data_IF_467567594567
#
_entry.id   IF_467567594567
#
_cell.length_a   1.000
_cell.length_b   1.000
_cell.length_c   1.000
_cell.angle_alpha   90.00
_cell.angle_beta   90.00
_cell.angle_gamma   90.00
#
_symmetry.space_group_name_H-M   'P 1'
#
loop_
_entity.id
_entity.type
_entity.pdbx_description
1 polymer ?
#
# COMPACT_ATOMS: atom_id res chain seq x y z
N UNK A 1 -0.74 9.57 -23.33
CA UNK A 1 -1.17 8.22 -23.68
C UNK A 1 -0.86 7.36 -22.24
N UNK A 2 -1.91 7.00 -21.54
CA UNK A 2 -1.95 6.60 -19.79
C UNK A 2 -0.98 5.11 -19.75
N UNK A 3 -0.59 4.01 -21.08
CA UNK A 3 -0.39 3.23 -20.95
C UNK A 3 1.43 3.05 -20.54
N UNK A 4 2.22 2.20 -19.47
CA UNK A 4 3.34 2.62 -19.43
C UNK A 4 3.50 0.96 -19.22
N UNK A 5 4.60 0.83 -19.25
CA UNK A 5 5.72 -0.41 -19.21
C UNK A 5 6.59 0.16 -18.20
N UNK A 6 6.05 -0.18 -16.77
CA UNK A 6 6.93 0.75 -15.92
C UNK A 6 8.28 -0.29 -15.45
N UNK A 7 8.43 -1.49 -15.98
CA UNK A 7 9.26 -2.52 -15.19
C UNK A 7 8.94 -4.01 -15.52
N UNK A 8 9.78 -4.77 -14.80
CA UNK A 8 9.80 -6.19 -14.82
C UNK A 8 9.51 -7.06 -13.42
N UNK A 9 8.92 -8.00 -12.92
CA UNK A 9 8.60 -8.27 -12.19
C UNK A 9 9.22 -10.19 -11.78
N UNK A 10 10.38 -10.08 -10.62
CA UNK A 10 10.88 -11.49 -10.69
C UNK A 10 10.69 -11.76 -9.21
N UNK A 11 10.33 -13.25 -8.98
CA UNK A 11 10.35 -14.18 -7.94
C UNK A 11 11.56 -14.57 -7.31
N UNK A 12 12.21 -14.24 -6.23
CA UNK A 12 13.34 -14.67 -5.29
C UNK A 12 13.20 -15.75 -4.94
N UNK A 13 11.71 -15.70 -4.05
CA UNK A 13 11.31 -16.57 -2.79
C UNK A 13 9.87 -17.15 -3.51
N UNK A 14 9.71 -18.11 -2.52
CA UNK A 14 7.71 -18.63 -2.67
C UNK A 14 6.97 -17.79 -1.49
N UNK A 15 6.11 -18.41 -1.44
CA UNK A 15 4.72 -18.62 -0.05
C UNK A 15 4.16 -19.74 0.29
N UNK A 16 3.86 -20.96 -0.56
CA UNK A 16 3.03 -21.85 0.39
C UNK A 16 3.35 -23.42 -1.29
N UNK A 17 3.12 -23.83 -0.74
CA UNK A 17 2.53 -24.76 -1.60
C UNK A 17 3.28 -25.42 -3.04
N UNK A 18 2.78 -25.41 -3.94
CA UNK A 18 3.58 -25.73 -5.32
C UNK A 18 4.55 -24.46 -5.87
N UNK A 19 4.21 -23.14 -4.86
CA UNK A 19 5.40 -22.38 -5.58
C UNK A 19 6.38 -21.92 -4.73
N UNK A 20 6.34 -23.80 -3.75
CA UNK A 20 7.62 -23.66 -2.84
C UNK A 20 7.20 -22.38 -1.54
N UNK A 21 8.32 -21.99 -0.62
CA UNK A 21 8.49 -21.51 0.98
C UNK A 21 8.77 -20.12 0.89
N UNK A 22 8.68 -19.17 1.46
CA UNK A 22 9.90 -17.98 1.79
C UNK A 22 11.31 -18.93 2.14
N UNK A 23 12.19 -17.98 1.49
CA UNK A 23 13.55 -18.74 2.02
C UNK A 23 13.78 -18.02 3.10
N UNK A 24 14.44 -18.50 4.45
CA UNK A 24 14.77 -17.89 5.39
C UNK A 24 15.89 -18.36 5.73
N UNK A 25 17.35 -17.48 6.42
CA UNK A 25 18.13 -17.45 7.27
C UNK A 25 18.12 -18.54 8.13
N UNK A 26 17.12 -18.65 8.64
CA UNK A 26 17.32 -19.77 9.68
C UNK A 26 15.78 -21.61 9.01
N UNK A 27 16.37 -22.06 9.61
CA UNK A 27 15.71 -23.56 9.58
C UNK A 27 14.28 -23.07 10.41
N UNK A 28 12.48 -23.31 9.68
CA UNK A 28 12.03 -23.51 10.09
C UNK A 28 11.64 -24.20 11.00
N UNK A 29 11.29 -24.02 12.17
CA UNK A 29 10.83 -25.10 13.23
C UNK A 29 10.01 -26.46 12.94
N UNK A 30 10.44 -27.75 13.26
CA UNK A 30 9.55 -28.79 12.83
C UNK A 30 7.79 -28.68 12.82
N UNK A 31 7.31 -28.30 13.90
CA UNK A 31 6.34 -28.07 14.34
C UNK A 31 5.51 -26.61 13.36
N UNK A 32 6.37 -25.58 12.89
CA UNK A 32 6.05 -24.71 11.07
C UNK A 32 6.11 -25.98 10.22
N UNK A 33 7.00 -26.81 10.16
CA UNK A 33 7.08 -27.80 8.56
C UNK A 33 5.62 -28.33 8.96
N UNK A 34 5.56 -29.28 9.93
CA UNK A 34 4.34 -29.90 10.06
C UNK A 34 2.81 -28.34 9.45
N UNK A 35 2.68 -27.39 10.12
CA UNK A 35 1.37 -26.48 10.29
C UNK A 35 1.84 -26.08 8.32
N UNK A 36 2.92 -26.19 8.01
CA UNK A 36 2.52 -25.30 6.73
C UNK A 36 2.72 -26.33 5.69
N UNK A 37 2.74 -27.54 5.91
CA UNK A 37 3.62 -28.98 4.79
C UNK A 37 4.43 -28.51 4.41
N UNK A 38 5.28 -28.04 4.73
CA UNK A 38 7.24 -27.63 4.05
C UNK A 38 7.50 -29.03 4.44
N UNK A 39 8.02 -29.47 3.17
CA UNK A 39 9.20 -31.08 2.93
C UNK A 39 10.17 -30.59 3.77
N UNK A 40 10.76 -31.60 4.50
CA UNK A 40 11.96 -32.12 5.08
C UNK A 40 13.19 -31.68 4.13
N UNK A 41 13.15 -31.72 3.04
CA UNK A 41 14.22 -31.18 2.05
C UNK A 41 14.48 -29.95 1.88
N UNK A 42 13.27 -28.95 2.26
CA UNK A 42 13.49 -27.22 2.04
C UNK A 42 13.36 -26.82 3.60
N UNK A 43 14.40 -27.11 4.22
CA UNK A 43 14.02 -26.51 6.12
C UNK A 43 14.34 -25.04 6.10
N UNK A 44 15.02 -24.54 4.58
CA UNK A 44 15.48 -23.00 4.84
C UNK A 44 14.19 -22.37 3.73
N UNK A 45 13.33 -23.03 2.56
CA UNK A 45 12.35 -23.02 1.89
C UNK A 45 12.60 -22.92 0.66
N UNK A 46 12.97 -22.09 -0.32
CA UNK A 46 12.82 -21.76 -1.53
C UNK A 46 13.20 -20.93 -2.09
N UNK A 47 15.08 -20.57 -1.86
CA UNK A 47 15.34 -19.81 -3.39
C UNK A 47 15.53 -19.60 -4.83
N UNK A 48 15.02 -19.05 -5.23
CA UNK A 48 15.07 -19.38 -6.90
C UNK A 48 16.11 -19.06 -7.66
N UNK A 49 16.93 -17.69 -7.09
CA UNK A 49 17.90 -17.16 -7.56
C UNK A 49 18.98 -17.44 -6.28
N UNK A 50 20.46 -17.96 -6.59
CA UNK A 50 21.55 -17.58 -6.02
C UNK A 50 21.76 -16.21 -6.40
N UNK A 51 22.95 -15.49 -5.03
CA UNK A 51 23.27 -13.98 -5.41
C UNK A 51 23.68 -13.33 -6.72
N UNK A 52 24.32 -14.36 -7.03
CA UNK A 52 25.34 -13.97 -8.46
C UNK A 52 24.04 -13.60 -9.69
N UNK A 53 23.39 -15.13 -9.64
CA UNK A 53 22.40 -14.82 -10.84
C UNK A 53 20.79 -13.16 -10.78
N UNK A 54 20.64 -13.37 -9.56
CA UNK A 54 20.25 -12.25 -8.97
C UNK A 54 20.32 -10.95 -9.46
N UNK A 55 21.72 -10.84 -8.95
CA UNK A 55 22.63 -9.36 -9.10
C UNK A 55 22.95 -9.28 -10.73
N UNK A 56 23.54 -10.00 -11.27
CA UNK A 56 23.14 -10.13 -12.97
C UNK A 56 21.82 -9.79 -13.37
N UNK A 57 20.37 -10.53 -13.16
CA UNK A 57 19.72 -10.39 -14.02
C UNK A 57 19.12 -8.88 -13.65
N UNK A 58 19.57 -8.16 -12.05
CA UNK A 58 19.16 -7.26 -11.73
C UNK A 58 19.59 -6.13 -12.47
N UNK A 59 20.45 -6.29 -12.63
CA UNK A 59 21.36 -5.44 -12.91
C UNK A 59 21.34 -5.47 -15.09
N UNK A 60 21.03 -6.40 -15.55
CA UNK A 60 20.81 -6.41 -17.11
C UNK A 60 19.61 -5.56 -17.32
N UNK A 61 18.35 -5.91 -16.54
CA UNK A 61 17.16 -5.26 -16.49
C UNK A 61 17.36 -4.01 -16.21
N UNK A 62 17.93 -3.45 -15.27
CA UNK A 62 18.55 -2.10 -14.93
C UNK A 62 19.12 -1.35 -16.25
N UNK A 63 19.88 -1.41 -16.87
CA UNK A 63 21.05 -1.52 -17.85
C UNK A 63 19.80 -1.13 -18.85
N UNK A 64 18.74 -1.71 -19.01
CA UNK A 64 17.66 -1.61 -20.25
C UNK A 64 16.97 -0.70 -19.73
N UNK A 65 16.76 0.35 -18.67
CA UNK A 65 16.19 1.84 -18.33
C UNK A 65 14.65 0.99 -17.03
N UNK A 66 14.49 -0.25 -16.83
CA UNK A 66 13.37 -0.67 -16.66
C UNK A 66 13.77 -1.06 -14.88
N UNK A 67 12.54 -0.47 -14.23
CA UNK A 67 12.28 -0.91 -12.72
C UNK A 67 12.63 -2.59 -12.48
N UNK A 68 12.62 -3.10 -11.32
CA UNK A 68 12.32 -4.42 -11.11
C UNK A 68 11.38 -4.38 -9.76
N UNK A 69 10.38 -5.16 -9.80
CA UNK A 69 9.43 -5.30 -8.76
C UNK A 69 9.69 -6.96 -7.90
N UNK A 70 10.50 -7.25 -7.33
CA UNK A 70 10.65 -8.55 -6.45
C UNK A 70 9.77 -9.02 -5.02
N UNK A 71 9.65 -10.02 -5.75
CA UNK A 71 8.57 -10.74 -5.01
C UNK A 71 9.79 -11.86 -3.83
N UNK A 72 10.15 -10.82 -2.63
CA UNK A 72 10.89 -11.69 -1.69
C UNK A 72 9.78 -11.39 -0.17
N UNK A 73 9.73 -12.68 0.45
CA UNK A 73 9.06 -12.90 1.28
C UNK A 73 9.73 -13.22 2.71
N UNK A 74 10.41 -13.84 2.64
CA UNK A 74 11.73 -14.84 3.85
C UNK A 74 12.90 -13.80 3.77
N UNK A 75 13.38 -13.64 4.51
CA UNK A 75 14.35 -12.82 5.20
C UNK A 75 15.70 -12.83 4.53
N UNK A 76 15.94 -14.46 3.88
CA UNK A 76 17.12 -14.29 3.04
C UNK A 76 16.84 -14.16 1.84
N UNK A 77 15.63 -13.92 1.29
CA UNK A 77 15.23 -13.74 0.17
C UNK A 77 15.36 -12.22 -0.17
N UNK A 78 14.84 -11.31 0.93
CA UNK A 78 14.94 -9.91 1.11
C UNK A 78 16.40 -9.63 0.74
N UNK A 79 17.16 -10.24 1.98
CA UNK A 79 18.83 -10.08 1.85
C UNK A 79 19.11 -10.11 0.59
N UNK A 80 19.47 -11.18 -0.36
CA UNK A 80 19.45 -11.40 -1.49
C UNK A 80 18.85 -10.36 -2.31
N UNK A 81 17.73 -9.96 -2.54
CA UNK A 81 17.50 -9.10 -3.14
C UNK A 81 17.97 -7.65 -3.14
N UNK A 82 18.18 -7.03 -1.66
CA UNK A 82 19.02 -5.74 -1.64
C UNK A 82 20.39 -5.73 -2.04
N UNK A 83 20.99 -6.70 -1.74
CA UNK A 83 22.32 -6.87 -2.38
C UNK A 83 22.09 -6.96 -3.85
N UNK A 84 21.34 -7.47 -4.70
CA UNK A 84 20.82 -7.72 -6.16
C UNK A 84 20.94 -5.83 -6.49
N UNK A 85 19.93 -5.67 -5.79
CA UNK A 85 20.10 -3.82 -5.81
C UNK A 85 20.97 -3.25 -6.03
N UNK A 86 21.88 -3.38 -4.45
CA UNK A 86 22.75 -2.95 -4.50
C UNK A 86 24.09 -3.31 -5.45
N UNK A 87 24.48 -4.04 -5.70
CA UNK A 87 25.14 -4.28 -7.02
C UNK A 87 24.47 -3.83 -8.29
N UNK A 88 23.02 -3.88 -8.76
CA UNK A 88 22.97 -2.91 -10.12
C UNK A 88 23.37 -1.53 -9.68
N UNK A 89 23.08 -0.91 -8.76
CA UNK A 89 22.82 0.25 -8.69
C UNK A 89 24.83 0.46 -8.87
N UNK A 90 25.82 0.23 -8.37
CA UNK A 90 26.65 0.59 -8.47
C UNK A 90 27.50 1.69 -8.03
N UNK A 91 26.94 2.21 -6.68
CA UNK A 91 27.29 3.97 -5.98
C UNK A 91 26.13 4.74 -6.33
N UNK A 92 25.17 4.26 -7.36
CA UNK A 92 23.73 5.44 -7.63
C UNK A 92 23.03 5.25 -6.77
N UNK A 93 22.06 6.12 -6.86
CA UNK A 93 20.49 5.93 -6.20
C UNK A 93 19.81 5.86 -6.64
N UNK A 94 18.43 4.65 -6.20
CA UNK A 94 17.10 4.24 -6.61
C UNK A 94 16.20 5.26 -7.32
N UNK A 95 16.38 6.74 -6.81
CA UNK A 95 15.43 7.29 -7.13
C UNK A 95 15.07 7.28 -8.28
N UNK A 96 16.40 7.02 -9.51
CA UNK A 96 15.76 6.65 -10.77
C UNK A 96 15.33 5.30 -11.35
N UNK A 97 15.53 4.59 -11.00
CA UNK A 97 15.42 3.15 -11.00
C UNK A 97 14.17 2.57 -10.32
N UNK A 98 13.67 2.79 -9.14
CA UNK A 98 12.71 2.60 -8.20
C UNK A 98 12.24 1.36 -8.29
N UNK A 99 13.81 0.19 -8.07
CA UNK A 99 13.40 -0.96 -7.68
C UNK A 99 12.77 -1.19 -6.24
N UNK A 100 11.65 -2.22 -6.15
CA UNK A 100 10.72 -2.41 -5.46
C UNK A 100 10.88 -3.67 -4.81
N UNK A 101 10.68 -3.79 -3.17
CA UNK A 101 10.41 -5.04 -2.59
C UNK A 101 9.01 -5.73 -2.67
N UNK A 102 8.72 -6.67 -3.33
CA UNK A 102 6.95 -6.82 -2.93
C UNK A 102 6.86 -7.77 -1.40
N UNK A 103 5.26 -7.51 -0.82
CA UNK A 103 5.49 -7.89 -0.01
C UNK A 103 6.14 -7.36 1.51
N UNK A 104 7.29 -7.41 1.42
CA UNK A 104 8.87 -7.77 2.15
C UNK A 104 8.68 -8.12 3.35
N UNK A 105 8.10 -8.64 3.69
CA UNK A 105 7.37 -9.84 4.76
C UNK A 105 7.99 -9.95 6.23
N UNK A 106 9.54 -10.27 6.23
CA UNK A 106 10.31 -10.85 6.95
C UNK A 106 11.44 -10.16 7.27
N UNK A 107 11.47 -8.72 6.84
CA UNK A 107 12.32 -7.81 6.78
C UNK A 107 13.15 -7.95 8.36
N UNK A 108 14.43 -7.76 8.50
CA UNK A 108 14.74 -8.27 9.50
C UNK A 108 15.59 -6.45 9.90
N UNK A 109 15.85 -6.27 11.27
CA UNK A 109 16.38 -5.06 11.37
C UNK A 109 17.89 -4.58 10.71
N UNK A 110 18.46 -5.28 11.04
CA UNK A 110 20.05 -5.15 10.58
C UNK A 110 19.84 -5.04 8.97
N UNK A 111 19.18 -5.11 8.24
CA UNK A 111 18.83 -4.63 6.72
C UNK A 111 17.88 -3.27 6.37
N UNK A 112 16.94 -2.74 7.54
CA UNK A 112 16.12 -1.71 7.45
C UNK A 112 17.68 -0.38 6.94
N UNK A 113 18.36 -0.34 7.43
CA UNK A 113 19.76 0.87 7.24
C UNK A 113 19.93 0.41 5.56
N UNK A 114 20.22 -0.96 5.36
CA UNK A 114 20.45 -0.90 3.74
C UNK A 114 19.55 -0.92 2.82
N UNK A 115 18.34 -0.85 3.18
CA UNK A 115 16.61 -0.53 2.71
C UNK A 115 17.12 0.83 2.43
N UNK A 116 16.88 1.69 3.26
CA UNK A 116 16.87 3.30 3.39
C UNK A 116 17.98 3.80 2.12
N UNK A 117 19.29 3.40 2.45
CA UNK A 117 20.74 3.83 2.54
C UNK A 117 20.75 3.49 0.39
N UNK A 118 19.72 2.23 0.07
CA UNK A 118 19.58 2.20 -1.07
C UNK A 118 17.79 2.55 -1.54
N UNK A 119 17.22 3.76 -1.05
CA UNK A 119 16.19 4.10 -1.16
C UNK A 119 15.40 3.30 -2.01
N UNK A 120 15.38 2.10 -1.34
CA UNK A 120 13.95 1.06 -2.08
C UNK A 120 12.58 1.55 -1.55
N UNK A 121 12.18 1.14 -2.60
CA UNK A 121 10.83 1.00 -2.31
C UNK A 121 10.17 -0.61 -2.22
N UNK A 122 9.16 -0.73 -0.89
CA UNK A 122 8.19 -1.43 -0.68
C UNK A 122 6.79 -1.75 -0.55
N UNK A 123 6.16 -2.74 -0.88
CA UNK A 123 4.79 -2.72 -0.60
C UNK A 123 4.52 -3.20 0.38
N UNK A 124 3.00 -3.16 0.90
CA UNK A 124 2.85 -3.38 2.37
C UNK A 124 1.38 -4.23 1.97
N UNK A 125 0.38 -4.99 2.64
CA UNK A 125 -0.69 -5.30 2.59
C UNK A 125 -0.96 -5.14 3.86
N UNK A 126 -1.89 -4.18 3.81
CA UNK A 126 -2.58 -3.22 4.96
C UNK A 126 -3.38 -4.18 5.94
N UNK A 127 -4.14 -5.08 5.39
CA UNK A 127 -4.96 -5.76 6.34
C UNK A 127 -3.52 -7.28 7.03
N UNK A 128 -3.56 -7.21 8.26
CA UNK A 128 -3.11 -8.77 8.75
C UNK A 128 -4.14 -9.51 9.43
N UNK A 129 -3.92 -10.90 9.17
CA UNK A 129 -4.83 -11.68 10.36
C UNK A 129 -3.90 -11.93 11.49
N UNK A 130 -4.60 -11.08 12.34
CA UNK A 130 -4.45 -10.75 13.74
C UNK A 130 -4.96 -12.05 14.45
N UNK A 131 -6.06 -12.94 13.25
CA UNK A 131 -6.79 -14.13 14.28
C UNK A 131 -5.19 -15.49 14.02
N UNK A 132 -4.49 -15.22 13.02
CA UNK A 132 -3.34 -15.98 13.27
C UNK A 132 -1.98 -15.52 14.80
N UNK A 133 -1.96 -14.43 15.18
CA UNK A 133 -1.55 -14.04 16.40
C UNK A 133 -1.01 -14.95 16.91
N UNK A 134 -1.68 -15.71 17.99
CA UNK A 134 -1.65 -16.58 18.66
C UNK A 134 -0.73 -18.03 18.24
N UNK A 135 -0.63 -18.14 16.72
CA UNK A 135 -0.07 -19.15 16.07
C UNK A 135 1.33 -18.38 15.99
N UNK A 136 1.25 -17.89 15.59
CA UNK A 136 3.13 -17.30 15.18
C UNK A 136 3.47 -16.77 16.22
N UNK A 137 2.87 -16.60 17.63
CA UNK A 137 3.32 -16.27 19.15
C UNK A 137 4.32 -17.66 19.71
N UNK A 138 3.31 -18.45 19.21
CA UNK A 138 3.82 -19.89 19.40
C UNK A 138 4.78 -20.68 18.58
N UNK A 139 4.81 -20.37 17.43
CA UNK A 139 5.48 -21.52 16.56
C UNK A 139 6.38 -20.54 15.84
N UNK A 140 7.09 -19.40 15.97
CA UNK A 140 7.68 -18.99 15.61
C UNK A 140 9.01 -17.82 16.73
N UNK A 141 10.25 -17.97 16.32
CA UNK A 141 11.01 -17.61 17.10
C UNK A 141 10.44 -16.01 17.48
N UNK A 142 11.21 -14.86 18.66
CA UNK A 142 10.51 -13.83 18.85
C UNK A 142 10.85 -13.00 17.57
N UNK A 143 12.23 -13.26 17.21
CA UNK A 143 13.36 -12.06 15.66
C UNK A 143 11.74 -12.47 14.84
N UNK A 144 11.27 -13.74 14.44
CA UNK A 144 10.52 -13.98 13.45
C UNK A 144 9.26 -13.00 13.41
N UNK A 145 8.65 -13.23 15.07
CA UNK A 145 7.37 -12.19 14.82
C UNK A 145 7.81 -10.98 14.39
N UNK A 146 8.94 -10.29 15.30
CA UNK A 146 9.19 -8.85 15.02
C UNK A 146 9.12 -8.44 13.60
N UNK A 147 10.45 -9.37 12.74
CA UNK A 147 10.67 -9.20 11.63
C UNK A 147 9.41 -9.19 10.52
N UNK A 148 8.04 -10.07 11.01
CA UNK A 148 7.03 -10.11 10.13
C UNK A 148 6.20 -8.61 10.34
N UNK A 149 6.16 -7.94 11.69
CA UNK A 149 5.13 -6.63 11.61
C UNK A 149 6.54 -5.83 10.96
N UNK A 150 7.57 -5.75 11.40
CA UNK A 150 8.74 -4.55 11.13
C UNK A 150 8.09 -3.78 9.80
N UNK A 151 7.30 -4.58 8.47
CA UNK A 151 7.16 -3.83 7.43
C UNK A 151 6.16 -2.93 7.59
N UNK A 152 5.53 -3.03 8.46
CA UNK A 152 4.31 -2.05 8.77
C UNK A 152 4.60 -0.46 9.29
N UNK A 153 5.77 -0.61 9.86
CA UNK A 153 6.23 0.56 10.55
C UNK A 153 7.55 1.27 10.05
N UNK A 154 7.70 0.60 8.91
CA UNK A 154 9.17 1.19 7.86
C UNK A 154 8.56 2.63 7.08
N UNK A 155 7.33 2.88 6.93
CA UNK A 155 7.19 4.16 6.20
C UNK A 155 7.07 5.26 7.42
N UNK A 156 7.34 4.59 8.79
CA UNK A 156 8.05 6.15 10.13
C UNK A 156 9.20 6.49 9.98
N UNK A 157 10.14 5.44 9.74
CA UNK A 157 11.58 5.30 9.05
C UNK A 157 12.39 5.92 7.87
N UNK A 158 11.33 6.12 7.17
CA UNK A 158 11.26 7.36 5.68
C UNK A 158 11.57 6.64 5.08
N UNK A 159 11.37 4.56 5.19
CA UNK A 159 11.04 4.03 3.60
C UNK A 159 9.80 4.31 2.86
N UNK A 160 9.98 4.43 1.36
CA UNK A 160 8.92 4.37 0.38
C UNK A 160 8.09 3.37 0.87
N UNK A 161 6.39 3.03 1.16
CA UNK A 161 5.83 2.09 1.32
C UNK A 161 4.70 2.64 0.69
N UNK A 162 4.24 1.66 -0.20
CA UNK A 162 3.17 2.03 -0.64
C UNK A 162 2.38 0.35 -0.28
N UNK A 163 0.62 0.84 -0.33
CA UNK A 163 -0.30 -0.08 -0.57
C UNK A 163 -0.11 -1.77 -1.35
N UNK A 164 -0.48 -2.67 -1.23
CA UNK A 164 -0.45 -3.50 -2.19
C UNK A 164 -1.50 -4.62 -1.47
N UNK A 165 -2.32 -5.37 -2.31
CA UNK A 165 -3.72 -5.73 -2.01
C UNK A 165 -3.53 -7.61 -2.24
N UNK A 166 -2.67 -7.63 -3.41
CA UNK A 166 -2.35 -9.13 -3.71
C UNK A 166 -3.83 -9.64 -4.24
N UNK A 167 -4.52 -8.96 -4.82
CA UNK A 167 -6.07 -9.37 -5.73
C UNK A 167 -6.46 -10.00 -6.14
N UNK A 168 -7.12 -11.26 -6.09
CA UNK A 168 -7.36 -12.57 -6.57
C UNK A 168 -6.61 -13.85 -5.50
N UNK A 169 -5.95 -13.73 -4.59
CA UNK A 169 -5.51 -14.63 -3.55
C UNK A 169 -6.46 -14.80 -2.57
N UNK A 170 -7.01 -16.36 -2.43
CA UNK A 170 -8.36 -16.64 -1.04
C UNK A 170 -7.20 -16.42 0.02
N UNK A 171 -6.64 -15.16 0.40
CA UNK A 171 -5.99 -14.94 2.08
C UNK A 171 -6.48 -16.17 3.14
N UNK A 172 -5.70 -16.71 4.15
CA UNK A 172 -5.33 -17.97 4.60
C UNK A 172 -6.95 -17.65 5.71
N UNK A 173 -7.63 -17.06 5.60
CA UNK A 173 -9.25 -16.85 6.04
C UNK A 173 -10.00 -17.27 5.00
N UNK A 174 -10.30 -18.69 5.04
CA UNK A 174 -11.36 -19.17 4.57
C UNK A 174 -13.02 -19.07 5.15
N UNK A 175 -12.88 -17.81 5.91
CA UNK A 175 -14.02 -17.60 6.50
C UNK A 175 -14.05 -15.91 5.52
N UNK A 176 -12.90 -15.82 5.32
CA UNK A 176 -13.06 -14.08 4.55
C UNK A 176 -13.29 -14.31 3.47
N UNK A 177 -14.49 -14.65 3.32
CA UNK A 177 -14.97 -14.55 1.35
C UNK A 177 -15.18 -13.11 1.03
N UNK A 178 -14.76 -12.30 1.51
CA UNK A 178 -14.38 -10.74 1.31
C UNK A 178 -13.27 -10.12 0.72
N UNK A 179 -12.33 -11.14 0.54
CA UNK A 179 -11.42 -10.74 0.20
C UNK A 179 -10.98 -11.08 -1.52
N UNK A 180 -11.87 -12.59 -1.85
CA UNK A 180 -11.55 -13.55 -2.92
C UNK A 180 -12.67 -12.36 -4.24
N UNK A 181 -13.03 -11.84 -3.92
CA UNK A 181 -14.29 -11.03 -4.68
C UNK A 181 -14.23 -9.76 -4.33
N UNK A 182 -13.94 -8.78 -4.04
CA UNK A 182 -13.79 -7.67 -4.07
C UNK A 182 -12.89 -6.75 -3.55
N UNK A 183 -11.78 -5.89 -4.00
CA UNK A 183 -10.73 -4.79 -3.15
C UNK A 183 -11.84 -3.74 -2.06
N UNK A 184 -11.36 -3.69 -0.90
CA UNK A 184 -11.85 -3.03 -0.21
C UNK A 184 -11.20 -2.25 0.50
N UNK A 185 -9.99 -0.73 -0.05
CA UNK A 185 -9.39 0.23 0.56
C UNK A 185 -9.97 0.68 1.85
N UNK A 186 -10.84 0.85 2.30
CA UNK A 186 -10.90 1.31 3.42
C UNK A 186 -10.74 -0.08 5.07
N UNK A 187 -10.06 -1.23 4.19
CA UNK A 187 -10.12 -2.00 4.81
C UNK A 187 -8.98 -2.30 5.46
N UNK A 188 -8.49 -2.17 4.26
CA UNK A 188 -6.79 -2.08 4.49
C UNK A 188 -6.48 -0.60 5.11
N UNK A 189 -6.92 0.41 5.19
CA UNK A 189 -6.52 1.50 6.36
C UNK A 189 -6.95 1.27 7.11
N UNK A 190 -7.99 0.65 8.01
CA UNK A 190 -8.46 0.24 9.08
C UNK A 190 -7.19 -0.68 9.49
N UNK A 191 -6.85 -1.60 8.85
CA UNK A 191 -5.86 -2.72 9.26
C UNK A 191 -4.92 -1.89 9.43
N UNK A 192 -4.33 -1.10 9.17
CA UNK A 192 -2.95 -0.54 8.83
C UNK A 192 -3.22 0.54 10.43
N UNK A 193 -3.97 1.39 10.68
CA UNK A 193 -4.07 2.49 12.02
C UNK A 193 -4.12 1.26 12.67
N UNK A 194 -5.20 0.34 12.86
CA UNK A 194 -5.69 -0.17 14.17
C UNK A 194 -4.75 -1.58 14.20
N UNK A 195 -4.28 -2.28 13.09
CA UNK A 195 -3.89 -3.89 13.51
C UNK A 195 -4.90 -4.97 13.86
N UNK A 196 -6.45 -4.44 13.78
CA UNK A 196 -7.50 -5.45 14.27
C UNK A 196 -7.85 -6.14 12.75
N UNK A 197 -8.31 -7.43 13.34
CA UNK A 197 -8.76 -8.34 12.21
C UNK A 197 -10.94 -8.43 12.16
N UNK A 198 -10.88 -8.39 11.28
CA UNK A 198 -12.69 -9.16 11.34
C UNK A 198 -12.86 -10.07 10.55
N UNK A 199 -14.02 -10.92 11.07
CA UNK A 199 -13.84 -12.32 9.84
C UNK A 199 -15.20 -12.16 9.31
N UNK A 200 -15.79 -13.13 8.64
CA UNK A 200 -16.71 -13.15 7.71
C UNK A 200 -17.88 -12.85 8.76
N UNK A 201 -18.02 -13.13 10.11
CA UNK A 201 -19.60 -13.20 10.97
C UNK A 201 -19.65 -11.61 11.05
N UNK A 202 -18.22 -10.44 11.18
CA UNK A 202 -18.14 -9.70 11.57
C UNK A 202 -17.49 -9.06 13.11
N UNK A 203 -17.25 -10.75 13.66
CA UNK A 203 -16.19 -10.25 14.89
C UNK A 203 -14.52 -9.65 14.87
N UNK A 204 -14.57 -8.49 15.53
CA UNK A 204 -13.43 -8.08 15.29
C UNK A 204 -12.13 -8.61 16.86
N UNK A 205 -11.13 -9.29 16.18
CA UNK A 205 -9.75 -9.69 17.13
C UNK A 205 -8.99 -8.65 17.18
N UNK A 206 -8.88 -8.13 18.76
CA UNK A 206 -7.56 -7.37 18.73
C UNK A 206 -6.37 -7.79 18.61
N UNK A 207 -5.46 -7.57 18.24
CA UNK A 207 -3.69 -7.14 18.05
C UNK A 207 -3.07 -7.32 19.77
N UNK A 208 -2.73 -8.39 19.79
CA UNK A 208 -1.17 -8.43 20.46
C UNK A 208 -0.25 -7.84 20.51
N UNK A 209 -0.32 -6.61 21.84
CA UNK A 209 1.40 -5.65 22.01
C UNK A 209 2.16 -5.57 21.04
N UNK A 210 2.87 -6.53 20.33
CA UNK A 210 3.66 -7.44 19.37
C UNK A 210 3.48 -6.80 18.08
N UNK A 211 1.81 -6.69 17.78
CA UNK A 211 1.37 -6.30 16.70
C UNK A 211 0.93 -5.31 16.23
N UNK A 212 0.35 -4.18 17.85
CA UNK A 212 -0.36 -3.15 17.29
C UNK A 212 0.63 -2.50 17.50
N UNK A 213 2.31 -2.50 18.16
CA UNK A 213 3.14 -1.40 18.42
C UNK A 213 3.62 -1.14 16.67
N UNK A 214 3.57 -1.76 15.54
CA UNK A 214 3.70 -1.50 14.40
C UNK A 214 2.32 -0.82 13.60
N UNK A 215 1.45 -0.09 14.52
CA UNK A 215 0.14 0.63 13.94
C UNK A 215 0.99 2.40 13.60
N UNK A 216 0.31 2.38 12.74
CA UNK A 216 1.12 3.94 12.11
C UNK A 216 -0.10 4.53 11.69
N UNK A 217 -0.04 6.32 11.51
CA UNK A 217 -0.97 7.51 11.67
C UNK A 217 -1.86 7.10 10.58
N UNK A 218 -2.81 7.33 11.01
CA UNK A 218 -3.60 7.72 9.23
C UNK A 218 -3.19 8.41 8.24
N UNK A 219 -2.53 9.32 8.35
CA UNK A 219 -1.82 10.74 7.64
C UNK A 219 -0.97 9.14 6.57
N UNK A 220 0.16 8.54 7.39
CA UNK A 220 1.36 7.65 6.66
C UNK A 220 0.46 6.60 5.75
N UNK A 221 -1.00 6.18 6.21
CA UNK A 221 -1.39 5.15 5.70
C UNK A 221 -2.01 5.40 4.33
N UNK A 222 -2.70 6.65 4.30
CA UNK A 222 -3.19 7.68 3.21
C UNK A 222 -2.26 8.07 2.37
N UNK A 223 -0.84 8.14 2.92
CA UNK A 223 0.19 8.86 1.98
C UNK A 223 0.08 7.32 0.89
N UNK A 224 0.36 5.88 1.83
CA UNK A 224 1.00 5.23 1.23
C UNK A 224 -0.32 4.12 -0.20
N UNK A 225 -1.47 4.65 -0.06
CA UNK A 225 -2.27 4.26 -0.62
C UNK A 225 -2.92 5.10 -1.52
N UNK A 226 -2.29 6.61 -1.85
CA UNK A 226 -2.31 7.33 -3.14
C UNK A 226 -0.79 7.69 -2.99
N UNK A 227 -0.23 9.03 -3.13
CA UNK A 227 1.29 8.84 -3.65
C UNK A 227 2.30 8.23 -3.37
N UNK A 228 2.57 7.40 -2.68
CA UNK A 228 3.62 6.37 -2.53
C UNK A 228 3.52 5.49 -4.06
N UNK A 229 2.21 5.32 -4.02
CA UNK A 229 1.99 3.90 -5.26
C UNK A 229 1.60 4.95 -6.62
N UNK A 230 1.64 5.87 -6.53
CA UNK A 230 2.13 7.10 -7.69
C UNK A 230 3.51 7.21 -7.79
N UNK A 231 4.27 7.39 -6.84
CA UNK A 231 5.44 7.41 -7.13
C UNK A 231 6.02 6.03 -7.62
N UNK A 232 5.92 5.00 -6.80
CA UNK A 232 6.04 3.75 -7.47
C UNK A 232 6.30 3.41 -8.92
N UNK A 233 5.13 3.68 -9.44
CA UNK A 233 4.85 3.21 -11.40
C UNK A 233 4.97 4.93 -11.56
N UNK A 234 5.93 5.82 -11.31
CA UNK A 234 6.53 6.75 -11.59
C UNK A 234 5.49 7.86 -12.25
N UNK A 235 4.22 8.23 -11.37
CA UNK A 235 2.81 8.88 -12.24
C UNK A 235 2.83 10.01 -10.79
N UNK A 236 3.72 10.13 -9.89
CA UNK A 236 3.50 11.22 -8.99
C UNK A 236 3.15 12.59 -9.59
N UNK A 237 3.62 12.94 -11.20
CA UNK A 237 3.70 14.04 -11.24
C UNK A 237 2.20 14.27 -12.02
N UNK A 238 1.19 13.27 -12.25
CA UNK A 238 -0.36 13.22 -12.65
C UNK A 238 -1.55 12.84 -11.50
N UNK A 239 -1.08 12.10 -10.91
CA UNK A 239 -2.05 10.79 -9.47
C UNK A 239 -1.39 11.11 -8.05
N UNK A 240 -1.89 10.81 -7.25
CA UNK A 240 -1.69 10.87 -6.11
C UNK A 240 -1.78 11.47 -5.14
N UNK A 241 -1.87 12.87 -5.35
CA UNK A 241 -2.40 14.19 -5.10
C UNK A 241 -3.22 15.09 -5.25
N UNK A 242 -4.03 16.20 -4.53
CA UNK A 242 -4.51 16.69 -4.81
C UNK A 242 -3.73 18.34 -5.11
N UNK A 243 -3.39 18.62 -6.29
CA UNK A 243 -2.46 19.45 -6.81
C UNK A 243 -2.92 20.27 -8.21
N UNK A 244 -2.81 21.78 -8.42
CA UNK A 244 -2.94 22.13 -9.97
C UNK A 244 -2.49 21.20 -10.50
N UNK A 245 -2.67 20.99 -11.93
CA UNK A 245 -1.76 20.59 -12.50
C UNK A 245 -2.04 19.05 -13.11
N UNK A 246 -2.53 18.45 -11.89
CA UNK A 246 -3.13 16.72 -11.92
C UNK A 246 -4.16 16.80 -12.27
N UNK A 247 -4.15 15.41 -12.86
CA UNK A 247 -5.76 14.74 -13.07
C UNK A 247 -7.05 14.89 -11.73
N UNK A 248 -7.91 15.36 -12.12
CA UNK A 248 -9.12 15.08 -11.11
C UNK A 248 -9.24 13.64 -10.60
N UNK A 249 -8.82 13.20 -10.29
CA UNK A 249 -9.38 11.48 -9.43
C UNK A 249 -9.24 11.67 -8.35
N UNK A 250 -10.31 12.05 -7.61
CA UNK A 250 -11.01 12.18 -6.64
C UNK A 250 -12.09 11.20 -6.05
N UNK A 251 -11.88 11.15 -5.10
CA UNK A 251 -13.46 10.58 -4.10
C UNK A 251 -13.85 11.17 -2.76
N UNK A 252 -15.37 11.06 -3.09
CA UNK A 252 -15.82 12.28 -2.24
C UNK A 252 -16.53 10.49 -0.97
N UNK A 253 -16.44 10.75 0.21
CA UNK A 253 -16.41 9.87 1.51
C UNK A 253 -17.57 10.56 2.40
N UNK A 254 -18.40 8.87 2.87
CA UNK A 254 -19.24 9.33 3.69
C UNK A 254 -19.07 10.10 5.32
N UNK A 255 -17.41 10.15 5.56
CA UNK A 255 -16.40 10.21 6.83
C UNK A 255 -15.24 10.95 5.93
N UNK A 256 -14.66 11.93 7.29
CA UNK A 256 -13.36 11.93 7.31
C UNK A 256 -12.50 11.30 7.71
N UNK A 257 -11.76 10.59 6.69
CA UNK A 257 -10.81 9.56 7.75
C UNK A 257 -9.57 9.83 8.66
N UNK A 258 -9.41 11.59 8.84
CA UNK A 258 -8.01 11.82 9.57
C UNK A 258 -8.99 12.20 11.45
N UNK A 259 -10.47 12.10 11.59
CA UNK A 259 -10.65 12.49 12.27
C UNK A 259 -11.46 11.15 12.88
N UNK A 260 -12.40 10.73 12.15
CA UNK A 260 -13.43 9.51 12.27
C UNK A 260 -12.68 8.84 13.60
N UNK A 261 -13.01 7.94 14.58
CA UNK A 261 -12.22 6.98 15.49
C UNK A 261 -12.06 6.18 14.29
N UNK A 262 -10.83 6.09 14.68
CA UNK A 262 -9.94 4.87 13.93
C UNK A 262 -11.11 3.28 13.72
N UNK A 263 -11.35 2.80 14.51
CA UNK A 263 -12.65 1.70 14.74
C UNK A 263 -13.56 1.94 13.45
N UNK A 264 -14.35 2.57 13.26
CA UNK A 264 -14.94 3.42 12.23
C UNK A 264 -14.37 3.15 10.45
N UNK A 265 -12.81 3.48 10.63
CA UNK A 265 -12.44 3.23 9.37
C UNK A 265 -12.51 2.38 7.99
N UNK A 266 -13.19 1.45 8.56
CA UNK A 266 -13.31 0.26 7.35
C UNK A 266 -14.99 0.35 7.06
N UNK A 267 -15.75 1.33 7.88
CA UNK A 267 -17.09 1.76 7.42
C UNK A 267 -16.99 2.85 6.13
N UNK A 268 -16.27 3.26 6.35
CA UNK A 268 -16.48 4.26 5.32
C UNK A 268 -16.36 4.17 3.87
N UNK A 269 -17.71 4.79 3.23
CA UNK A 269 -17.92 4.30 1.85
C UNK A 269 -17.71 5.63 1.23
N UNK A 270 -17.58 5.21 -0.14
CA UNK A 270 -17.50 6.53 -1.81
C UNK A 270 -18.60 6.40 -1.86
N UNK A 271 -18.96 7.85 -2.17
CA UNK A 271 -20.04 8.13 -2.34
C UNK A 271 -19.98 8.96 -3.80
N UNK A 272 -18.67 9.57 -4.38
CA UNK A 272 -18.41 9.57 -5.58
C UNK A 272 -17.24 9.13 -5.91
N UNK A 273 -16.67 8.64 -7.22
CA UNK A 273 -15.66 8.73 -7.85
C UNK A 273 -15.57 9.28 -8.98
N UNK A 274 -14.38 10.14 -9.12
CA UNK A 274 -14.21 10.71 -10.44
C UNK A 274 -12.98 10.72 -10.78
N UNK A 275 -12.88 9.99 -12.21
CA UNK A 275 -11.35 9.86 -12.54
C UNK A 275 -11.23 10.99 -14.09
N UNK A 276 -10.27 11.37 -14.07
CA UNK A 276 -9.48 12.62 -15.22
C UNK A 276 -10.56 14.14 -15.09
N UNK A 277 -11.42 14.04 -13.97
CA UNK A 277 -12.51 15.58 -13.86
C UNK A 277 -13.92 15.12 -14.76
N UNK A 278 -14.20 13.51 -14.59
CA UNK A 278 -14.98 12.62 -15.18
C UNK A 278 -15.96 12.19 -13.80
N UNK A 279 -17.13 12.15 -13.45
CA UNK A 279 -17.85 10.68 -12.77
C UNK A 279 -17.90 9.71 -12.91
N UNK A 280 -17.34 8.91 -12.67
CA UNK A 280 -17.17 7.44 -13.09
C UNK A 280 -18.08 6.32 -11.87
N UNK A 281 -18.15 7.17 -10.94
CA UNK A 281 -19.40 6.05 -10.04
C UNK A 281 -19.99 7.54 -9.50
N UNK A 282 -21.24 6.97 -8.41
CA UNK A 282 -22.10 7.84 -8.00
C UNK A 282 -22.84 6.65 -6.99
N UNK A 283 -22.96 6.69 -5.70
CA UNK A 283 -23.75 6.46 -4.94
C UNK A 283 -25.53 6.80 -4.95
N UNK A 284 -26.57 5.54 -5.03
CA UNK A 284 -27.61 6.35 -4.69
C UNK A 284 -28.07 6.91 -3.38
N UNK A 285 -27.23 6.77 -2.60
CA UNK A 285 -27.45 7.33 -1.38
C UNK A 285 -27.10 9.24 -1.83
N UNK A 286 -26.10 9.90 -2.31
CA UNK A 286 -25.96 10.39 -2.21
C UNK A 286 -26.84 11.33 -3.73
N UNK A 287 -27.42 12.37 -3.15
CA UNK A 287 -28.61 12.95 -3.85
C UNK A 287 -27.75 14.91 -4.15
N UNK A 288 -27.48 15.01 -5.45
CA UNK A 288 -26.93 16.51 -5.62
C UNK A 288 -28.17 17.30 -5.82
N UNK A 289 -28.49 17.96 -4.44
CA UNK A 289 -29.47 19.70 -5.15
C UNK A 289 -28.87 20.48 -5.42
N UNK A 290 -28.66 20.88 -6.83
CA UNK A 290 -27.91 21.85 -6.74
C UNK A 290 -29.57 23.01 -7.35
N UNK A 291 -29.56 24.20 -6.58
CA UNK A 291 -30.40 25.23 -6.72
C UNK A 291 -29.87 26.05 -8.06
N UNK A 292 -28.96 25.85 -8.89
CA UNK A 292 -28.35 26.78 -10.06
C UNK A 292 -28.20 25.83 -11.30
N UNK A 293 -29.42 25.46 -12.50
CA UNK A 293 -29.02 25.43 -13.54
C UNK A 293 -28.11 26.37 -14.46
N UNK A 294 -27.30 25.72 -14.99
CA UNK A 294 -26.92 25.62 -16.70
C UNK A 294 -25.66 26.88 -16.32
N UNK A 295 -24.69 27.12 -15.31
CA UNK A 295 -23.45 27.43 -15.90
C UNK A 295 -22.47 26.45 -14.35
N UNK A 296 -20.77 25.92 -15.01
CA UNK A 296 -20.38 25.28 -14.16
C UNK A 296 -20.64 25.14 -12.72
N UNK A 297 -21.03 23.75 -12.53
CA UNK A 297 -21.82 22.97 -11.38
C UNK A 297 -21.09 23.55 -10.32
N UNK A 298 -21.22 24.49 -9.39
CA UNK A 298 -20.63 24.79 -7.55
C UNK A 298 -21.56 24.01 -7.23
N UNK A 299 -20.88 22.97 -6.95
CA UNK A 299 -21.18 21.51 -5.81
C UNK A 299 -21.81 22.38 -4.98
N UNK A 300 -22.93 22.45 -4.43
CA UNK A 300 -24.02 22.83 -2.56
C UNK A 300 -24.39 21.63 -2.43
N UNK A 301 -23.60 20.55 -2.27
CA UNK A 301 -23.89 19.04 -1.02
C UNK A 301 -24.95 19.72 -0.24
N UNK A 302 -25.85 19.42 -0.37
CA UNK A 302 -26.69 19.35 0.47
C UNK A 302 -27.36 18.21 1.19
N UNK A 303 -26.83 17.50 1.94
CA UNK A 303 -27.42 15.80 2.40
C UNK A 303 -28.41 16.18 3.13
N UNK A 304 -29.31 15.25 2.99
CA UNK A 304 -30.97 15.05 3.88
C UNK A 304 -30.69 14.10 5.30
N UNK A 305 -29.37 13.79 5.43
CA UNK A 305 -29.36 13.40 7.09
C UNK A 305 -28.31 14.34 7.96
N UNK A 306 -28.65 14.09 9.12
CA UNK A 306 -27.60 14.99 10.18
C UNK A 306 -26.53 14.34 9.81
N UNK A 307 -25.39 15.02 9.03
CA UNK A 307 -23.78 14.82 8.81
C UNK A 307 -23.26 16.20 10.02
N UNK A 308 -22.69 15.91 10.60
CA UNK A 308 -22.44 16.25 11.63
C UNK A 308 -21.09 17.46 10.63
N UNK A 309 -21.14 18.93 10.45
CA UNK A 309 -20.46 19.66 10.21
C UNK A 309 -19.89 20.41 11.33
N UNK A 310 -18.34 20.24 11.83
CA UNK A 310 -17.51 21.13 13.07
C UNK A 310 -16.82 21.97 12.11
N UNK A 311 -16.51 23.03 12.30
CA UNK A 311 -15.57 23.46 11.55
C UNK A 311 -14.59 23.73 12.74
N UNK A 312 -13.14 23.03 12.28
CA UNK A 312 -12.57 23.11 13.56
C UNK A 312 -11.01 24.09 12.84
N UNK A 313 -10.55 24.59 13.51
CA UNK A 313 -9.75 25.79 12.84
C UNK A 313 -8.26 25.13 12.03
N UNK A 314 -8.23 25.64 10.73
CA UNK A 314 -7.35 26.11 9.82
C UNK A 314 -7.10 24.31 8.90
N UNK A 315 -8.22 24.50 8.24
CA UNK A 315 -8.05 23.72 6.95
C UNK A 315 -9.06 23.08 5.99
N UNK A 316 -10.38 23.73 5.55
CA UNK A 316 -11.32 23.60 5.16
C UNK A 316 -10.78 23.38 3.57
N UNK A 317 -10.60 22.50 2.76
CA UNK A 317 -9.94 22.97 1.02
C UNK A 317 -11.90 22.55 0.71
N UNK A 318 -12.50 23.99 0.50
CA UNK A 318 -13.52 24.28 -0.70
C UNK A 318 -12.11 24.36 -2.13
N UNK A 319 -12.55 23.99 -2.82
CA UNK A 319 -11.86 24.40 -4.48
C UNK A 319 -12.54 26.32 -4.16
N UNK A 320 -11.97 27.10 -3.56
CA UNK A 320 -11.56 28.20 -3.16
C UNK A 320 -11.14 29.30 -4.20
N UNK A 321 -11.96 29.38 -5.59
CA UNK A 321 -11.38 30.67 -6.77
C UNK A 321 -9.89 30.32 -7.18
N UNK A 322 -9.99 29.25 -8.61
CA UNK A 322 -9.52 30.00 -9.65
C UNK A 322 -10.10 31.26 -9.76
N UNK A 323 -9.33 32.19 -9.52
CA UNK A 323 -10.11 33.65 -10.44
C UNK A 323 -9.42 33.08 -11.81
N UNK A 324 -9.99 32.90 -12.64
CA UNK A 324 -9.79 33.55 -14.24
C UNK A 324 -9.54 34.27 -14.31
N UNK A 325 -8.38 35.35 -14.25
CA UNK A 325 -7.94 36.60 -14.85
C UNK A 325 -8.46 36.75 -16.20
N UNK A 326 -9.44 36.63 -16.59
CA UNK A 326 -10.13 37.17 -18.06
C UNK A 326 -9.10 38.13 -18.11
N UNK A 327 -8.04 38.30 -19.14
CA UNK A 327 -7.69 39.17 -19.95
C UNK A 327 -8.41 39.55 -20.69
N UNK A 328 -9.30 40.92 -20.33
CA UNK A 328 -9.71 41.31 -21.43
C UNK A 328 -8.69 42.05 -22.30
N UNK A 329 -8.32 41.21 -23.54
CA UNK A 329 -8.01 42.00 -24.83
C UNK A 329 -9.75 42.89 -25.46
N UNK A 330 -9.15 44.25 -24.75
CA UNK A 330 -10.19 45.29 -25.67
C UNK A 330 -9.68 46.66 -24.92
N UNK A 331 -8.80 47.45 -25.81
CA UNK A 331 -8.80 49.34 -25.32
C UNK A 331 -7.18 49.18 -24.99
N UNK A 332 -6.27 49.08 -25.77
CA UNK A 332 -5.26 49.80 -25.93
C UNK A 332 -5.26 50.62 -27.52
N UNK A 333 -5.84 51.01 -27.90
CA UNK A 333 -5.66 52.52 -28.88
C UNK A 333 -5.90 53.41 -28.18
N UNK A 334 -4.77 54.22 -27.58
CA UNK A 334 -4.85 56.00 -27.49
C UNK A 334 -3.34 56.34 -27.35
#
# INVERSE_FOLDING_TARGET
>A
KMLRIPGMKIYVDGYNGDRGFPAMSEPYSSALMDLWGIPAQYPYGNLYFNQTELSLATKQIQDMGFSVAFHAYGDHAIETTLHAIQYSLNGTFNNATRHQIEHNAYIREDLVSLALDLDTLHSVRGYFSTYNQDAYEQLYSLNWQDWLVNRFSLPGVGLHSYLETDFSYPSYDSSDWTRSTNIRPFLHLWGLVTRQAINSTGAIHQPHPWVSEHSIPVEQALRMMTYEGAYAVKQEEYVGTLEVGKFADIIILTADPLTIDPNFLKDIEVLVTMVGGKTEYKSESFVIVSNYADEWPIFTISVVYPIWFVVGALGVYIVRNITQRRVNKENENR
#
